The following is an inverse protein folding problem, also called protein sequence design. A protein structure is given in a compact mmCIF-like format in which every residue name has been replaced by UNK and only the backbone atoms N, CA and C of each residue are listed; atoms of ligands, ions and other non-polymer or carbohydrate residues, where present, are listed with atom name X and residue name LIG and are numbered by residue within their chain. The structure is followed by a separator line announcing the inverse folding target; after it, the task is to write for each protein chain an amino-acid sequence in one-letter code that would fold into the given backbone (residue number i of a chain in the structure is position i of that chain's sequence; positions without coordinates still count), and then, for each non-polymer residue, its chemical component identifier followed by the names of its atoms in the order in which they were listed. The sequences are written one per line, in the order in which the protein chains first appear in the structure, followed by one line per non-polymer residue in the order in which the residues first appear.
data_IF_623784600743
#
_entry.id   IF_623784600743
#
_cell.length_a   1.000
_cell.length_b   1.000
_cell.length_c   1.000
_cell.angle_alpha   90.00
_cell.angle_beta   90.00
_cell.angle_gamma   90.00
#
_symmetry.space_group_name_H-M   'P 1'
#
loop_
_entity.id
_entity.type
_entity.pdbx_description
1 polymer ?
#
# COMPACT_ATOMS: atom_id res chain seq x y z
N UNK A 1 17.94 -20.11 -10.96
CA UNK A 1 16.65 -20.05 -11.73
C UNK A 1 15.62 -19.00 -10.62
N UNK A 2 16.11 -18.27 -9.48
CA UNK A 2 15.05 -17.88 -8.72
C UNK A 2 14.83 -16.00 -9.46
N UNK A 3 15.60 -15.68 -10.65
CA UNK A 3 16.09 -14.71 -10.84
C UNK A 3 14.93 -14.32 -12.00
N UNK A 4 14.10 -15.05 -12.81
CA UNK A 4 13.53 -15.45 -14.13
C UNK A 4 12.19 -14.66 -13.89
N UNK A 5 11.69 -14.30 -12.51
CA UNK A 5 10.25 -13.70 -12.11
C UNK A 5 10.24 -12.67 -11.55
N UNK A 6 11.42 -12.08 -11.94
CA UNK A 6 11.84 -10.67 -11.06
C UNK A 6 11.40 -9.47 -11.68
N UNK A 7 10.64 -9.05 -12.75
CA UNK A 7 10.32 -7.98 -13.39
C UNK A 7 8.50 -7.74 -13.61
N UNK A 8 8.06 -8.52 -12.87
CA UNK A 8 6.19 -8.74 -12.94
C UNK A 8 5.64 -7.87 -11.72
N UNK A 9 4.63 -6.82 -11.41
CA UNK A 9 4.20 -5.81 -10.68
C UNK A 9 3.23 -7.20 -10.55
N UNK A 10 3.63 -7.75 -9.16
CA UNK A 10 2.94 -8.94 -8.63
C UNK A 10 3.33 -8.88 -6.79
N UNK A 11 1.79 -9.09 -6.20
CA UNK A 11 2.06 -9.10 -4.74
C UNK A 11 2.71 -10.52 -4.22
N UNK A 12 3.33 -10.26 -3.11
CA UNK A 12 4.20 -11.62 -2.68
C UNK A 12 3.14 -12.79 -2.57
N UNK A 13 1.92 -13.14 -2.51
CA UNK A 13 1.04 -14.71 -2.41
C UNK A 13 0.85 -14.81 -3.97
N UNK A 14 0.77 -13.27 -4.78
CA UNK A 14 1.27 -13.75 -6.55
C UNK A 14 2.13 -14.66 -6.73
N UNK A 15 3.44 -13.86 -6.35
CA UNK A 15 5.05 -14.24 -6.19
C UNK A 15 5.33 -15.68 -5.80
N UNK A 16 4.46 -16.36 -4.81
CA UNK A 16 5.11 -17.35 -4.10
C UNK A 16 4.33 -18.32 -5.08
N UNK A 17 2.99 -18.56 -5.52
CA UNK A 17 2.25 -19.43 -6.48
C UNK A 17 3.00 -19.09 -7.38
N UNK A 18 3.15 -18.16 -7.60
CA UNK A 18 4.08 -18.72 -9.51
C UNK A 18 5.27 -19.28 -9.60
N UNK A 19 6.13 -18.80 -8.46
CA UNK A 19 7.16 -19.90 -7.79
C UNK A 19 6.73 -21.47 -7.72
N UNK A 20 5.41 -21.42 -7.01
CA UNK A 20 5.68 -22.92 -7.08
C UNK A 20 4.52 -23.55 -8.21
N UNK A 21 4.08 -22.52 -9.22
CA UNK A 21 3.92 -23.52 -10.34
C UNK A 21 5.02 -23.79 -11.60
N UNK A 22 5.80 -23.04 -11.39
CA UNK A 22 6.91 -22.89 -11.77
C UNK A 22 7.84 -24.39 -11.17
N UNK A 23 8.37 -24.44 -10.09
CA UNK A 23 8.33 -25.38 -9.55
C UNK A 23 7.62 -26.90 -9.86
N UNK A 24 6.30 -27.29 -10.37
CA UNK A 24 5.80 -27.84 -10.71
C UNK A 24 4.94 -28.17 -9.14
N UNK A 25 5.05 -27.66 -8.39
CA UNK A 25 4.15 -27.50 -6.77
C UNK A 25 4.60 -27.23 -5.75
N UNK A 26 4.03 -26.43 -5.08
CA UNK A 26 4.29 -26.21 -3.59
C UNK A 26 5.61 -27.13 -2.53
N UNK A 27 5.35 -28.14 -2.80
CA UNK A 27 6.29 -29.76 -2.66
C UNK A 27 7.77 -29.36 -2.82
N UNK A 28 7.92 -28.87 -4.07
CA UNK A 28 9.09 -29.31 -4.54
C UNK A 28 10.45 -27.60 -4.28
N UNK A 29 9.77 -26.13 -3.52
CA UNK A 29 9.95 -25.40 -3.05
C UNK A 29 10.86 -25.37 -2.10
N UNK A 30 12.37 -25.12 -2.16
CA UNK A 30 12.97 -25.31 -1.04
C UNK A 30 12.96 -24.34 -0.08
N UNK A 31 11.81 -23.27 0.07
CA UNK A 31 11.51 -22.44 0.91
C UNK A 31 10.01 -21.86 1.15
N UNK A 32 9.40 -22.11 2.36
CA UNK A 32 8.54 -21.67 2.76
C UNK A 32 7.74 -20.33 2.32
N UNK A 33 6.39 -20.13 2.49
CA UNK A 33 6.03 -18.42 1.54
C UNK A 33 6.30 -17.66 3.52
N UNK A 34 6.58 -17.96 4.81
CA UNK A 34 6.92 -17.44 5.69
C UNK A 34 8.60 -17.21 5.89
N UNK A 35 9.25 -18.20 4.65
CA UNK A 35 11.27 -17.94 4.31
C UNK A 35 11.32 -17.19 3.54
N UNK A 36 9.76 -16.62 2.85
CA UNK A 36 9.85 -15.77 1.65
C UNK A 36 9.78 -14.68 2.55
N UNK A 37 8.69 -14.01 3.06
CA UNK A 37 8.29 -12.97 4.20
C UNK A 37 9.55 -13.01 4.85
N UNK A 38 10.27 -13.77 5.70
CA UNK A 38 11.50 -13.44 6.47
C UNK A 38 12.33 -13.06 6.14
N UNK A 39 12.74 -13.07 4.86
CA UNK A 39 13.66 -12.86 4.07
C UNK A 39 13.87 -11.34 3.64
N UNK A 40 12.61 -11.10 3.34
CA UNK A 40 12.18 -10.23 2.96
C UNK A 40 11.88 -9.05 4.45
N UNK A 41 11.46 -9.26 5.09
CA UNK A 41 11.74 -8.27 6.45
C UNK A 41 12.91 -8.42 6.80
N UNK A 42 13.96 -9.13 6.42
CA UNK A 42 15.81 -9.06 6.65
C UNK A 42 15.94 -7.81 6.15
N UNK A 43 15.75 -7.87 4.25
CA UNK A 43 16.12 -6.90 3.29
C UNK A 43 15.24 -5.34 3.38
N UNK A 44 13.65 -5.68 4.38
CA UNK A 44 13.02 -4.44 4.33
C UNK A 44 13.98 -3.29 5.52
N UNK A 45 14.36 -4.33 6.83
CA UNK A 45 15.48 -3.62 7.69
C UNK A 45 16.96 -3.19 7.15
N UNK A 46 17.01 -2.94 5.63
CA UNK A 46 17.99 -1.83 5.27
C UNK A 46 17.33 -0.59 5.47
N UNK A 47 17.89 0.56 6.39
CA UNK A 47 17.12 1.42 6.69
C UNK A 47 17.11 2.73 5.59
N UNK A 48 15.68 3.19 5.30
CA UNK A 48 15.74 4.64 4.89
C UNK A 48 16.45 5.08 5.51
N UNK A 49 17.83 5.77 5.15
CA UNK A 49 19.02 6.90 5.81
C UNK A 49 18.00 7.87 6.47
N UNK A 50 17.97 8.39 7.37
CA UNK A 50 17.41 9.27 8.15
C UNK A 50 17.23 10.42 7.17
N UNK A 51 18.77 10.66 6.24
CA UNK A 51 18.06 11.76 5.52
C UNK A 51 17.02 11.75 4.32
N UNK A 52 17.07 10.38 3.53
CA UNK A 52 15.87 9.62 2.43
C UNK A 52 14.32 10.69 3.66
N UNK A 53 13.95 10.35 4.37
CA UNK A 53 12.82 10.71 5.42
C UNK A 53 12.95 11.38 5.87
N UNK A 54 13.70 12.82 5.93
CA UNK A 54 13.89 14.36 6.18
C UNK A 54 13.82 14.72 4.87
N UNK A 55 14.36 14.47 4.12
CA UNK A 55 14.04 15.00 2.62
C UNK A 55 13.08 14.45 2.08
N UNK A 56 12.33 14.01 2.33
CA UNK A 56 10.62 13.69 1.88
C UNK A 56 9.73 14.54 2.63
N UNK A 57 10.20 14.91 3.83
CA UNK A 57 9.65 15.67 5.05
C UNK A 57 10.07 16.90 4.70
N UNK A 58 10.83 17.61 4.13
CA UNK A 58 11.27 18.70 3.89
C UNK A 58 10.81 19.46 2.48
N UNK A 59 10.28 18.38 1.65
CA UNK A 59 9.32 18.43 0.19
C UNK A 59 8.62 18.59 0.54
N UNK A 60 8.16 17.95 1.57
CA UNK A 60 6.58 18.36 1.62
C UNK A 60 6.06 19.40 2.43
N UNK A 61 6.45 20.12 3.53
CA UNK A 61 6.61 21.00 4.21
C UNK A 61 6.90 22.30 2.81
N UNK A 62 8.23 22.18 1.86
CA UNK A 62 8.05 22.81 0.60
C UNK A 62 6.78 22.92 0.46
N UNK A 63 6.07 21.58 -0.43
CA UNK A 63 4.98 22.11 -1.10
C UNK A 63 3.62 22.12 -0.38
N UNK A 64 3.58 21.70 0.45
CA UNK A 64 2.84 22.81 1.64
C UNK A 64 1.83 23.84 1.30
N UNK A 65 2.85 24.98 0.44
CA UNK A 65 2.80 26.11 0.23
C UNK A 65 2.26 26.76 -1.00
N UNK A 66 2.71 25.33 -1.92
CA UNK A 66 2.48 25.64 -3.39
C UNK A 66 1.21 24.78 -3.87
N UNK A 67 0.88 23.67 -3.31
CA UNK A 67 -0.36 22.74 -3.01
C UNK A 67 -0.74 22.59 -1.81
N UNK A 68 -2.24 22.66 -1.80
CA UNK A 68 -2.87 22.35 -0.53
C UNK A 68 -3.48 20.75 -0.29
N UNK A 69 -2.54 19.92 -0.25
CA UNK A 69 -2.32 18.43 -0.55
C UNK A 69 -2.57 18.11 1.03
N UNK A 70 -2.49 16.56 1.03
CA UNK A 70 -2.80 16.05 2.81
C UNK A 70 -1.43 14.76 2.61
N UNK A 71 -0.82 14.73 3.93
CA UNK A 71 0.22 14.33 4.26
C UNK A 71 0.22 13.54 5.59
N UNK A 72 0.36 11.84 5.64
CA UNK A 72 0.41 11.70 7.08
C UNK A 72 1.43 10.98 6.95
N UNK A 73 2.44 10.63 8.33
CA UNK A 73 4.09 9.98 8.27
C UNK A 73 4.19 9.18 9.96
N UNK A 74 3.68 8.02 9.94
CA UNK A 74 4.31 7.07 10.66
C UNK A 74 5.55 6.98 10.97
N UNK A 75 6.47 7.11 12.46
CA UNK A 75 7.53 6.42 12.66
C UNK A 75 7.42 5.48 13.60
N UNK A 76 8.51 4.84 13.63
CA UNK A 76 8.79 3.52 14.47
C UNK A 76 9.63 3.83 15.88
N UNK A 77 9.79 2.64 16.62
CA UNK A 77 10.16 2.97 17.91
C UNK A 77 11.78 3.62 18.02
N UNK A 78 12.35 3.55 16.81
CA UNK A 78 14.09 3.80 16.60
C UNK A 78 13.63 5.38 15.85
N UNK A 79 12.28 6.03 16.22
CA UNK A 79 12.39 7.52 15.52
C UNK A 79 12.30 7.20 13.98
N UNK A 80 12.29 5.97 13.03
CA UNK A 80 12.22 6.41 11.55
C UNK A 80 11.27 6.11 11.07
N UNK A 81 11.11 6.19 9.57
CA UNK A 81 9.72 6.69 8.86
C UNK A 81 9.39 4.90 9.01
N UNK A 82 8.06 4.66 8.82
CA UNK A 82 7.48 3.50 9.00
C UNK A 82 6.55 3.02 7.65
N UNK A 83 5.68 4.09 7.67
CA UNK A 83 4.54 4.40 6.74
C UNK A 83 4.30 6.42 6.38
N UNK A 84 4.34 6.03 5.01
CA UNK A 84 4.04 7.47 4.44
C UNK A 84 2.86 7.34 3.79
N UNK A 85 1.49 8.27 4.01
CA UNK A 85 0.33 8.50 3.07
C UNK A 85 0.63 9.66 2.08
N UNK A 86 0.26 10.32 1.05
CA UNK A 86 0.05 11.32 0.44
C UNK A 86 -1.22 11.37 -0.43
N UNK A 87 -1.65 12.90 -0.72
CA UNK A 87 -2.48 12.84 -1.71
C UNK A 87 -2.55 14.61 -1.96
N UNK A 88 -2.77 14.86 -3.15
CA UNK A 88 -2.33 16.32 -3.82
C UNK A 88 -4.11 16.64 -3.69
N UNK A 89 -4.32 17.79 -4.11
CA UNK A 89 -5.40 18.71 -3.52
C UNK A 89 -6.78 17.90 -4.69
N UNK A 90 -6.40 17.52 -5.71
CA UNK A 90 -6.97 16.93 -7.11
C UNK A 90 -7.74 15.54 -7.28
N UNK A 91 -7.02 14.84 -6.20
CA UNK A 91 -6.59 13.03 -5.46
C UNK A 91 -7.86 13.54 -4.67
N UNK A 92 -7.83 14.37 -3.58
CA UNK A 92 -9.37 14.53 -2.97
C UNK A 92 -10.30 15.16 -3.80
N UNK A 93 -10.25 16.36 -4.41
CA UNK A 93 -11.45 16.29 -5.56
C UNK A 93 -11.77 15.43 -5.85
N UNK A 94 -11.38 14.66 -6.72
CA UNK A 94 -11.80 13.59 -7.28
C UNK A 94 -12.09 12.29 -6.57
N UNK A 95 -12.07 12.26 -5.60
CA UNK A 95 -12.71 11.47 -4.59
C UNK A 95 -13.92 11.72 -3.85
N UNK A 96 -13.81 13.06 -3.36
CA UNK A 96 -15.19 13.85 -3.29
C UNK A 96 -16.42 13.40 -4.58
N UNK A 97 -15.89 13.78 -5.42
CA UNK A 97 -17.19 13.08 -6.78
C UNK A 97 -17.03 11.38 -6.89
N UNK A 98 -15.92 11.00 -7.07
CA UNK A 98 -16.31 9.30 -7.60
C UNK A 98 -15.43 8.71 -6.41
N UNK A 99 -15.39 8.63 -5.42
CA UNK A 99 -15.21 8.11 -4.23
C UNK A 99 -15.70 6.73 -3.73
N UNK A 100 -17.09 6.76 -4.17
CA UNK A 100 -18.05 5.39 -3.65
C UNK A 100 -17.82 4.08 -3.86
N UNK A 101 -16.75 4.10 -5.17
CA UNK A 101 -16.01 2.73 -5.39
C UNK A 101 -14.45 3.29 -5.19
N UNK A 102 -13.65 2.40 -4.71
CA UNK A 102 -12.17 2.46 -4.52
C UNK A 102 -11.72 1.12 -4.53
N UNK A 103 -10.68 0.92 -5.56
CA UNK A 103 -9.80 -0.26 -5.53
C UNK A 103 -8.15 0.58 -4.60
N UNK A 104 -7.86 -0.42 -4.35
CA UNK A 104 -6.84 -0.91 -3.77
C UNK A 104 -6.28 -1.77 -3.59
N UNK A 105 -4.71 -1.45 -4.10
CA UNK A 105 -3.82 -2.86 -4.03
C UNK A 105 -2.10 -2.26 -3.98
N UNK A 106 -1.37 -2.98 -2.93
CA UNK A 106 0.19 -2.68 -3.01
C UNK A 106 0.54 -3.63 -3.70
N UNK A 107 1.97 -3.30 -4.53
CA UNK A 107 2.95 -3.41 -5.43
C UNK A 107 4.29 -3.91 -4.78
N UNK A 108 4.26 -4.71 -4.48
CA UNK A 108 5.78 -4.77 -4.24
C UNK A 108 7.11 -4.31 -4.68
N UNK A 109 8.49 -4.21 -4.47
CA UNK A 109 9.51 -3.86 -5.35
C UNK A 109 9.59 -2.92 -5.53
N UNK A 110 8.93 -1.68 -5.07
CA UNK A 110 8.87 -0.37 -6.27
C UNK A 110 10.09 0.27 -6.02
N UNK A 111 10.87 0.35 -4.63
CA UNK A 111 12.57 0.54 -4.04
C UNK A 111 13.90 0.18 -3.71
N UNK A 112 14.57 0.43 -3.67
CA UNK A 112 16.07 -0.21 -3.03
C UNK A 112 15.54 -1.31 -1.69
N UNK A 113 14.84 -0.54 -0.59
CA UNK A 113 14.50 -1.27 -0.18
C UNK A 113 13.33 -2.67 0.14
N UNK A 114 12.72 -2.89 -0.51
CA UNK A 114 11.83 -3.66 -0.74
C UNK A 114 10.54 -3.04 0.16
N UNK A 115 9.93 -2.02 0.00
CA UNK A 115 8.87 -1.63 0.88
C UNK A 115 7.42 -1.32 -0.38
N UNK A 116 6.47 -1.96 0.32
CA UNK A 116 5.48 -1.72 -0.52
C UNK A 116 4.60 -0.50 -0.92
N UNK A 117 4.57 -0.50 -2.00
CA UNK A 117 4.26 1.44 -2.71
C UNK A 117 2.38 0.71 -3.10
N UNK A 118 1.87 1.22 -2.05
CA UNK A 118 0.14 1.43 -2.27
C UNK A 118 -0.59 2.34 -3.10
N UNK A 119 -1.77 2.10 -3.53
CA UNK A 119 -2.44 3.00 -4.15
C UNK A 119 -4.10 3.10 -4.07
N UNK A 120 -4.88 3.68 -3.95
CA UNK A 120 -6.48 4.04 -3.97
C UNK A 120 -6.50 4.38 -4.98
N UNK A 121 -7.24 4.19 -6.25
CA UNK A 121 -8.07 4.35 -6.85
C UNK A 121 -9.06 3.80 -7.64
N UNK A 122 -9.85 5.00 -8.40
CA UNK A 122 -11.43 4.81 -8.71
C UNK A 122 -11.26 5.00 -10.25
N UNK A 123 -12.57 5.26 -10.47
CA UNK A 123 -12.98 5.59 -11.78
C UNK A 123 -13.68 6.78 -12.37
N UNK A 124 -13.58 7.79 -12.53
CA UNK A 124 -15.04 8.81 -12.83
C UNK A 124 -15.65 8.14 -13.80
N UNK A 125 -16.76 9.00 -14.38
CA UNK A 125 -18.03 9.23 -15.42
C UNK A 125 -17.90 8.42 -16.19
N UNK A 126 -16.48 8.82 -17.24
CA UNK A 126 -15.52 8.58 -18.61
C UNK A 126 -14.74 6.78 -18.58
N UNK A 127 -14.93 6.32 -17.67
CA UNK A 127 -14.12 4.50 -17.47
C UNK A 127 -12.76 4.92 -17.04
N UNK A 128 -12.17 6.47 -16.62
CA UNK A 128 -10.94 7.28 -16.65
C UNK A 128 -10.53 6.32 -14.98
N UNK A 129 -9.00 6.16 -15.01
CA UNK A 129 -8.06 5.93 -13.67
C UNK A 129 -8.39 7.28 -13.25
N UNK A 130 -8.96 7.06 -11.47
CA UNK A 130 -8.31 8.49 -11.02
C UNK A 130 -7.90 7.96 -9.57
N UNK A 131 -6.86 8.53 -9.19
CA UNK A 131 -5.70 8.11 -8.13
C UNK A 131 -6.26 9.07 -7.29
N UNK A 132 -6.22 8.39 -5.94
CA UNK A 132 -7.22 8.87 -4.83
C UNK A 132 -5.97 9.21 -3.25
N UNK A 133 -5.00 8.84 -4.07
CA UNK A 133 -3.75 8.91 -2.58
C UNK A 133 -3.26 7.94 -2.85
N UNK A 134 -1.64 7.63 -2.50
CA UNK A 134 -0.64 6.67 -2.60
C UNK A 134 0.18 6.55 -1.02
N UNK A 135 0.50 5.46 -1.37
CA UNK A 135 0.82 5.04 0.36
C UNK A 135 2.47 4.56 0.15
N UNK A 136 3.50 4.83 0.63
CA UNK A 136 4.40 3.68 1.04
C UNK A 136 4.81 3.38 2.46
N UNK A 137 4.38 1.72 2.59
CA UNK A 137 4.47 1.04 3.78
C UNK A 137 5.83 0.02 4.38
N UNK A 138 5.71 0.21 5.28
CA UNK A 138 7.17 -0.46 6.31
C UNK A 138 6.95 -1.74 5.65
N UNK A 139 5.55 -2.36 5.67
CA UNK A 139 5.38 -3.77 5.64
C UNK A 139 3.66 -3.81 4.97
N UNK A 140 3.13 -5.28 5.13
CA UNK A 140 1.91 -5.56 4.87
C UNK A 140 0.90 -6.00 6.12
N UNK A 141 1.19 -5.64 7.16
CA UNK A 141 0.41 -6.01 8.42
C UNK A 141 -0.32 -5.44 9.01
N UNK A 142 -1.32 -5.80 9.52
CA UNK A 142 -2.79 -5.41 9.84
C UNK A 142 -2.19 -3.63 10.50
N UNK A 143 -1.59 -3.91 11.82
CA UNK A 143 -1.38 -2.54 12.29
C UNK A 143 -1.04 -1.15 11.22
N UNK A 144 -0.66 -1.57 9.72
CA UNK A 144 0.29 -1.03 8.81
C UNK A 144 -1.07 -0.59 7.88
N UNK A 145 -1.91 -1.26 7.67
CA UNK A 145 -3.23 -1.24 6.91
C UNK A 145 -4.43 -0.48 7.92
N UNK A 146 -4.29 -0.82 9.08
CA UNK A 146 -5.61 0.18 10.04
C UNK A 146 -4.27 1.60 10.12
N UNK A 147 -3.60 2.31 10.11
CA UNK A 147 -2.89 3.16 10.24
C UNK A 147 -3.37 4.03 8.84
N UNK A 148 -3.27 3.07 7.76
CA UNK A 148 -3.16 3.78 6.25
C UNK A 148 -4.68 4.17 6.38
N UNK A 149 -5.33 2.70 6.78
CA UNK A 149 -7.23 3.33 6.23
C UNK A 149 -7.37 4.40 7.10
N UNK A 150 -7.40 4.90 8.47
CA UNK A 150 -7.36 6.04 9.08
C UNK A 150 -6.64 7.49 8.52
N UNK A 151 -5.34 7.36 8.40
CA UNK A 151 -5.24 8.75 7.33
C UNK A 151 -5.78 8.81 6.05
N UNK A 152 -5.96 8.12 5.35
CA UNK A 152 -6.51 7.76 3.98
C UNK A 152 -8.07 8.79 4.31
N UNK A 153 -9.10 8.24 5.10
CA UNK A 153 -10.19 8.67 6.00
C UNK A 153 -10.09 9.84 6.24
N UNK A 154 -9.09 10.14 7.10
CA UNK A 154 -8.36 11.56 7.52
C UNK A 154 -8.40 12.60 6.44
N UNK A 155 -7.72 12.18 5.06
CA UNK A 155 -7.55 12.72 4.49
C UNK A 155 -8.73 13.08 3.54
N UNK A 156 -9.72 12.34 3.43
CA UNK A 156 -10.97 12.60 2.95
C UNK A 156 -12.18 13.46 3.30
N UNK A 157 -11.86 13.40 4.78
CA UNK A 157 -12.91 14.50 5.52
C UNK A 157 -13.72 13.52 6.21
N UNK A 158 -13.85 12.13 6.43
CA UNK A 158 -14.34 11.20 7.09
C UNK A 158 -15.46 10.70 5.63
N UNK A 159 -15.29 10.57 4.88
CA UNK A 159 -16.02 10.07 3.68
C UNK A 159 -15.40 8.65 3.69
N UNK A 160 -16.09 7.75 4.04
CA UNK A 160 -15.65 6.07 3.94
C UNK A 160 -16.27 5.81 2.39
N UNK A 161 -15.93 5.06 1.51
CA UNK A 161 -16.18 4.31 0.44
C UNK A 161 -17.54 3.79 0.40
N UNK A 162 -18.13 3.41 -0.27
CA UNK A 162 -19.55 2.71 -0.59
C UNK A 162 -18.74 1.30 -0.52
N UNK A 163 -17.87 1.46 -1.31
CA UNK A 163 -17.54 -0.15 -1.59
C UNK A 163 -15.76 -0.26 -2.19
N UNK A 164 -14.72 -0.75 -1.21
CA UNK A 164 -13.49 -1.28 -1.52
C UNK A 164 -13.34 -2.73 -2.20
N UNK A 165 -12.41 -2.83 -3.50
CA UNK A 165 -11.83 -4.06 -3.87
C UNK A 165 -10.36 -3.65 -3.13
N UNK A 166 -10.39 -5.12 -2.88
CA UNK A 166 -8.48 -5.33 -2.63
C UNK A 166 -8.52 -6.93 -3.18
N UNK A 167 -7.09 -6.82 -2.91
CA UNK A 167 -6.48 -8.05 -3.04
C UNK A 167 -7.27 -9.17 -1.81
N UNK A 168 -6.59 -10.45 -1.95
CA UNK A 168 -6.97 -11.57 -0.77
C UNK A 168 -5.63 -11.24 0.39
N UNK A 169 -5.73 -10.11 0.78
CA UNK A 169 -4.73 -10.33 1.72
C UNK A 169 -5.58 -10.05 3.12
N UNK A 170 -5.63 -11.19 4.47
CA UNK A 170 -6.06 -11.35 5.03
C UNK A 170 -5.84 -9.76 6.59
N UNK A 171 -4.72 -9.69 6.44
CA UNK A 171 -4.36 -8.50 7.39
C UNK A 171 -5.02 -7.28 6.68
N UNK A 172 -5.31 -6.74 5.43
CA UNK A 172 -6.13 -5.71 4.84
C UNK A 172 -7.49 -5.99 5.25
N UNK A 173 -8.21 -7.80 5.18
CA UNK A 173 -9.40 -7.51 5.34
C UNK A 173 -10.03 -7.32 7.10
N UNK A 174 -8.60 -7.82 7.85
CA UNK A 174 -8.91 -7.48 9.77
C UNK A 174 -8.57 -5.68 9.68
N UNK A 175 -8.25 -5.19 9.00
CA UNK A 175 -7.86 -3.96 9.11
C UNK A 175 -9.29 -2.82 8.54
N UNK A 176 -10.12 -3.53 7.15
CA UNK A 176 -10.92 -2.46 6.85
C UNK A 176 -12.22 -3.17 7.38
N UNK A 177 -11.98 -4.43 8.14
CA UNK A 177 -13.69 -4.48 9.09
C UNK A 177 -13.52 -3.83 10.53
N UNK A 178 -12.66 -3.47 11.34
CA UNK A 178 -12.34 -2.88 11.94
C UNK A 178 -12.25 -1.02 12.06
N UNK A 179 -11.91 -0.34 10.89
CA UNK A 179 -11.37 1.14 10.60
C UNK A 179 -13.44 1.33 9.82
N UNK A 180 -13.60 0.50 8.77
CA UNK A 180 -14.57 0.82 8.04
C UNK A 180 -15.90 -0.41 7.91
N UNK A 181 -16.86 -0.53 9.14
CA UNK A 181 -17.52 -2.33 9.68
C UNK A 181 -18.77 -1.74 8.45
N UNK A 182 -18.83 -0.48 8.04
CA UNK A 182 -20.40 -0.34 7.26
C UNK A 182 -19.69 -0.72 5.66
N UNK A 183 -19.31 -0.59 5.32
CA UNK A 183 -18.34 -0.75 3.95
C UNK A 183 -18.76 -2.24 3.39
N UNK A 184 -19.02 -2.10 2.15
CA UNK A 184 -18.68 -3.31 1.44
C UNK A 184 -17.69 -3.85 0.54
N UNK A 185 -16.61 -5.00 1.55
CA UNK A 185 -15.28 -5.26 1.14
C UNK A 185 -15.52 -6.36 -0.13
N UNK A 186 -15.29 -6.59 -1.06
CA UNK A 186 -15.22 -7.08 -2.11
C UNK A 186 -13.53 -7.31 -2.92
N UNK A 187 -13.41 -8.05 -2.92
CA UNK A 187 -12.19 -9.19 -3.59
C UNK A 187 -12.26 -8.56 -5.27
N UNK A 188 -10.79 -8.52 -5.28
CA UNK A 188 -10.82 -9.44 -7.40
C UNK A 188 -10.56 -10.68 -7.33
N UNK A 189 -11.84 -10.79 -8.32
CA UNK A 189 -11.96 -12.01 -8.66
C UNK A 189 -11.60 -12.47 -10.36
#
# INVERSE_FOLDING_TARGET
MAEATSDARMSLSASYQLLAECAGGYQNLTFTKCDQKNHLNNKRQKKMARGEATYLLDYYEDQKDKHPGFYAVEVDCEEKVANIFWADSRMREDYVLFGDSVSFDTTFRTNKYFRPLGKFVGFNNHCQTCVFGACLMYDETTPSFEWLFVSFIRCMKKKIPVTIFTDQDAAMTVALRKEWPTMFHALYT
#
